data_IF_312055503599
#
_entry.id   IF_312055503599
#
_cell.length_a   1.000
_cell.length_b   1.000
_cell.length_c   1.000
_cell.angle_alpha   90.00
_cell.angle_beta   90.00
_cell.angle_gamma   90.00
#
_symmetry.space_group_name_H-M   'P 1'
#
loop_
_entity.id
_entity.type
_entity.pdbx_description
1 polymer ?
#
# COMPACT_ATOMS: atom_id res chain seq x y z
N UNK A 1 12.08 -11.08 -14.28
CA UNK A 1 12.95 -9.47 -14.77
C UNK A 1 14.57 -9.76 -14.33
N UNK A 2 15.07 -10.47 -14.12
CA UNK A 2 16.60 -10.62 -14.36
C UNK A 2 17.23 -11.10 -15.02
N UNK A 3 16.60 -11.86 -16.32
CA UNK A 3 17.19 -11.96 -17.53
C UNK A 3 17.40 -10.88 -18.02
N UNK A 4 16.00 -9.93 -18.05
CA UNK A 4 15.89 -8.81 -18.99
C UNK A 4 16.73 -7.76 -18.50
N UNK A 5 17.36 -7.71 -17.44
CA UNK A 5 18.33 -7.07 -16.75
C UNK A 5 19.70 -6.75 -17.29
N UNK A 6 20.17 -8.75 -17.12
CA UNK A 6 21.05 -9.04 -17.55
C UNK A 6 21.46 -8.78 -19.02
N UNK A 7 20.09 -8.51 -19.64
CA UNK A 7 20.42 -8.15 -20.87
C UNK A 7 21.02 -6.86 -21.43
N UNK A 8 20.28 -6.12 -20.72
CA UNK A 8 20.65 -4.74 -20.41
C UNK A 8 22.28 -4.02 -20.18
N UNK A 9 22.75 -5.55 -19.42
CA UNK A 9 24.27 -5.54 -19.14
C UNK A 9 25.48 -5.97 -20.09
N UNK A 10 24.28 -6.48 -21.48
CA UNK A 10 25.16 -7.53 -22.73
C UNK A 10 24.89 -8.87 -22.20
N UNK A 11 24.58 -8.71 -21.05
CA UNK A 11 24.79 -10.82 -21.10
C UNK A 11 23.46 -11.58 -21.79
N UNK A 12 23.58 -12.72 -21.51
CA UNK A 12 22.46 -13.38 -22.25
C UNK A 12 22.57 -15.12 -21.36
N UNK A 13 21.19 -15.34 -21.33
CA UNK A 13 20.90 -16.17 -19.98
C UNK A 13 19.07 -16.31 -20.76
N UNK A 14 19.65 -18.18 -21.15
CA UNK A 14 17.71 -18.33 -21.63
C UNK A 14 17.35 -20.21 -20.71
N UNK A 15 16.20 -19.88 -21.17
CA UNK A 15 15.66 -21.18 -20.04
C UNK A 15 15.99 -22.42 -21.08
N UNK A 16 16.35 -23.44 -20.87
CA UNK A 16 16.15 -24.65 -21.46
C UNK A 16 15.61 -25.53 -22.00
N UNK A 17 15.17 -25.97 -23.39
CA UNK A 17 14.12 -26.63 -23.72
C UNK A 17 13.95 -27.57 -23.14
N UNK A 18 12.74 -28.51 -22.41
CA UNK A 18 12.52 -29.29 -22.18
C UNK A 18 13.77 -30.74 -22.57
N UNK A 19 13.49 -30.68 -23.72
CA UNK A 19 14.04 -31.79 -24.13
C UNK A 19 16.13 -31.39 -24.38
N UNK A 20 16.48 -30.66 -23.69
CA UNK A 20 18.28 -30.46 -23.23
C UNK A 20 18.24 -30.46 -22.02
N UNK A 21 17.11 -30.76 -21.60
CA UNK A 21 17.49 -31.46 -19.75
C UNK A 21 18.03 -32.44 -19.76
N UNK A 22 19.26 -32.56 -18.37
CA UNK A 22 20.32 -33.67 -18.34
C UNK A 22 19.35 -34.79 -18.24
N UNK A 23 19.79 -36.28 -18.41
CA UNK A 23 19.09 -37.12 -18.08
C UNK A 23 18.98 -37.33 -16.63
N UNK A 24 17.32 -37.76 -16.36
CA UNK A 24 17.20 -38.05 -14.82
C UNK A 24 16.59 -36.62 -14.13
N UNK A 25 16.08 -35.66 -14.59
CA UNK A 25 15.97 -34.35 -14.85
C UNK A 25 14.35 -35.06 -14.47
N UNK A 26 13.95 -34.23 -13.20
CA UNK A 26 12.46 -34.30 -13.44
C UNK A 26 11.68 -33.15 -14.43
N UNK A 27 10.10 -33.67 -14.59
CA UNK A 27 9.54 -33.25 -16.17
C UNK A 27 8.96 -31.62 -15.51
N UNK A 28 8.87 -31.18 -14.35
CA UNK A 28 9.31 -29.84 -13.64
C UNK A 28 10.40 -29.48 -13.28
N UNK A 29 11.55 -29.82 -14.08
CA UNK A 29 12.87 -29.17 -13.46
C UNK A 29 12.91 -27.73 -14.52
N UNK A 30 13.66 -26.99 -14.68
CA UNK A 30 13.49 -25.84 -15.33
C UNK A 30 15.27 -25.00 -14.91
N UNK A 31 15.77 -25.38 -15.90
CA UNK A 31 17.01 -25.17 -16.47
C UNK A 31 17.42 -23.61 -17.01
N UNK A 32 17.88 -22.68 -16.50
CA UNK A 32 18.49 -21.73 -16.99
C UNK A 32 20.19 -21.73 -17.27
N UNK A 33 20.64 -21.59 -18.90
CA UNK A 33 22.32 -21.56 -19.30
C UNK A 33 22.20 -19.82 -19.07
N UNK A 34 23.55 -19.33 -18.33
CA UNK A 34 23.88 -18.19 -18.47
C UNK A 34 24.87 -18.22 -19.24
N UNK A 35 25.00 -17.63 -20.21
CA UNK A 35 26.51 -17.04 -20.85
C UNK A 35 27.23 -15.92 -19.61
N UNK A 36 28.51 -16.32 -19.30
CA UNK A 36 28.77 -15.11 -18.29
C UNK A 36 30.01 -14.57 -18.67
N UNK A 37 30.02 -14.24 -20.56
CA UNK A 37 31.20 -13.89 -20.88
C UNK A 37 30.29 -12.14 -21.71
N UNK A 38 30.28 -11.27 -21.91
CA UNK A 38 30.57 -10.01 -22.41
C UNK A 38 28.99 -8.99 -21.72
N UNK A 39 28.95 -9.38 -19.88
CA UNK A 39 28.71 -8.20 -19.25
C UNK A 39 29.75 -6.81 -19.66
N UNK A 40 28.62 -5.65 -19.85
CA UNK A 40 29.14 -4.37 -19.75
C UNK A 40 28.70 -3.18 -19.56
N UNK A 41 28.90 -2.18 -19.04
CA UNK A 41 28.43 -1.07 -18.41
C UNK A 41 27.09 -0.48 -19.19
N UNK A 42 25.90 -0.62 -19.09
CA UNK A 42 24.98 -0.20 -19.41
C UNK A 42 24.92 1.57 -19.70
N UNK A 43 24.79 2.39 -20.84
CA UNK A 43 25.30 3.74 -20.80
C UNK A 43 23.86 4.68 -20.33
N UNK A 44 23.09 3.94 -20.56
CA UNK A 44 21.56 4.54 -19.34
C UNK A 44 20.89 3.69 -19.10
N UNK A 45 20.10 3.45 -17.92
CA UNK A 45 19.44 2.27 -17.12
C UNK A 45 18.21 3.29 -16.66
N UNK A 46 16.76 3.12 -16.74
CA UNK A 46 15.99 3.32 -16.58
C UNK A 46 15.56 2.57 -15.40
N UNK A 47 15.73 2.80 -14.15
CA UNK A 47 14.39 2.01 -13.12
C UNK A 47 13.42 2.57 -12.95
N UNK A 48 12.65 1.88 -13.17
CA UNK A 48 10.83 1.82 -13.17
C UNK A 48 10.90 2.28 -11.58
N UNK A 49 9.31 2.98 -11.72
CA UNK A 49 8.98 3.01 -9.96
C UNK A 49 8.68 1.41 -9.83
N UNK A 50 8.87 1.98 -8.09
CA UNK A 50 8.40 0.39 -7.79
C UNK A 50 6.99 -0.05 -7.57
N UNK A 51 6.01 -0.86 -8.47
CA UNK A 51 5.20 -1.28 -9.05
C UNK A 51 3.85 -1.35 -7.49
N UNK A 52 4.84 -1.93 -6.24
CA UNK A 52 3.95 -2.22 -5.35
C UNK A 52 3.89 -1.30 -4.48
N UNK A 53 4.42 0.14 -4.61
CA UNK A 53 4.50 1.27 -3.90
C UNK A 53 3.07 2.09 -4.52
N UNK A 54 3.68 2.46 -5.86
CA UNK A 54 2.40 2.91 -7.18
C UNK A 54 1.18 2.31 -6.94
N UNK A 55 1.05 0.75 -6.45
CA UNK A 55 -0.54 0.88 -6.26
C UNK A 55 -0.89 1.13 -5.16
N UNK A 56 -0.59 1.87 -3.97
CA UNK A 56 -1.16 2.56 -2.90
C UNK A 56 -1.63 3.63 -3.54
N UNK A 57 -1.05 4.52 -4.56
CA UNK A 57 -1.23 5.84 -4.84
C UNK A 57 -2.51 5.32 -6.13
N UNK A 58 -2.40 4.38 -6.79
CA UNK A 58 -3.45 3.85 -8.05
C UNK A 58 -4.47 3.92 -7.35
N UNK A 59 -4.87 3.02 -6.14
CA UNK A 59 -5.57 2.89 -5.19
C UNK A 59 -7.01 4.62 -4.73
N UNK A 60 -6.61 5.16 -4.43
CA UNK A 60 -6.86 6.98 -3.74
C UNK A 60 -7.96 7.52 -4.88
N UNK A 61 -7.24 7.41 -6.30
CA UNK A 61 -8.72 7.89 -6.77
C UNK A 61 -10.26 6.91 -7.08
N UNK A 62 -9.44 5.54 -6.98
CA UNK A 62 -10.99 4.25 -6.60
C UNK A 62 -11.53 4.75 -5.09
N UNK A 63 -10.75 4.73 -4.01
CA UNK A 63 -11.63 5.00 -2.79
C UNK A 63 -12.62 6.47 -2.52
N UNK A 64 -11.76 7.21 -3.34
CA UNK A 64 -12.22 9.07 -3.10
C UNK A 64 -12.20 9.75 -4.40
N UNK A 65 -12.16 9.03 -5.95
CA UNK A 65 -12.31 9.79 -6.99
C UNK A 65 -11.33 10.87 -7.26
N UNK A 66 -11.11 11.34 -8.77
CA UNK A 66 -10.27 11.61 -9.01
C UNK A 66 -9.02 11.20 -9.69
N UNK A 67 -7.75 11.20 -10.26
CA UNK A 67 -7.36 10.94 -11.09
C UNK A 67 -5.06 10.79 -10.47
N UNK A 68 -4.86 9.35 -10.42
CA UNK A 68 -3.14 9.64 -10.12
C UNK A 68 -2.88 9.15 -11.39
N UNK A 69 -1.62 9.43 -12.35
CA UNK A 69 -0.74 9.30 -12.99
C UNK A 69 0.52 8.80 -12.35
N UNK A 70 1.22 7.71 -12.59
CA UNK A 70 2.37 6.81 -12.42
C UNK A 70 3.46 6.85 -13.66
N UNK A 71 4.39 7.70 -14.09
CA UNK A 71 5.29 7.78 -15.21
C UNK A 71 6.07 7.02 -14.83
N UNK A 72 6.25 6.41 -16.21
CA UNK A 72 7.45 5.25 -16.35
C UNK A 72 7.08 3.86 -15.66
N UNK A 73 6.01 3.59 -15.43
CA UNK A 73 5.22 2.18 -15.01
C UNK A 73 4.17 1.85 -16.29
N UNK A 74 4.62 1.68 -17.23
CA UNK A 74 4.01 0.84 -18.24
C UNK A 74 3.69 -0.29 -18.78
N UNK A 75 3.06 -0.66 -19.93
CA UNK A 75 2.99 -1.93 -20.09
C UNK A 75 3.72 -2.94 -20.28
N UNK A 76 4.94 -2.46 -20.24
CA UNK A 76 6.94 -3.33 -20.66
C UNK A 76 6.98 -3.39 -19.24
N UNK A 77 6.59 -3.14 -18.23
CA UNK A 77 6.96 -3.04 -16.85
C UNK A 77 7.39 -4.70 -16.70
N UNK A 78 8.32 -4.84 -16.13
CA UNK A 78 9.17 -6.28 -15.41
C UNK A 78 8.47 -6.72 -14.08
N UNK A 79 7.75 -6.07 -13.64
CA UNK A 79 7.14 -6.10 -12.35
C UNK A 79 5.43 -6.78 -12.06
N UNK A 80 5.62 -7.84 -12.07
CA UNK A 80 4.02 -8.79 -11.54
C UNK A 80 3.02 -7.70 -11.10
N UNK A 81 3.47 -6.59 -10.06
CA UNK A 81 2.41 -5.61 -9.47
C UNK A 81 2.09 -4.98 -10.60
N UNK A 82 3.14 -4.93 -11.70
CA UNK A 82 2.46 -3.16 -12.49
C UNK A 82 0.95 -3.06 -13.23
N UNK A 83 0.55 -4.86 -12.71
CA UNK A 83 -0.99 -4.83 -13.34
C UNK A 83 -1.98 -4.50 -12.27
N UNK A 84 -1.54 -4.38 -11.10
CA UNK A 84 -2.73 -4.25 -10.06
C UNK A 84 -3.75 -3.22 -10.58
N UNK A 85 -3.50 -2.16 -11.81
CA UNK A 85 -4.18 -1.64 -11.87
C UNK A 85 -5.81 -1.86 -12.67
N UNK A 86 -5.58 -3.42 -13.09
CA UNK A 86 -6.85 -4.25 -13.16
C UNK A 86 -7.46 -4.96 -12.71
N UNK A 87 -7.29 -5.04 -11.66
CA UNK A 87 -7.98 -5.51 -9.93
C UNK A 87 -8.68 -3.91 -9.57
N UNK A 88 -7.95 -3.04 -9.45
CA UNK A 88 -8.35 -2.18 -9.32
C UNK A 88 -9.64 -1.26 -10.64
N UNK A 89 -9.73 -1.85 -11.53
CA UNK A 89 -10.74 -1.78 -12.36
C UNK A 89 -11.98 -2.67 -12.69
N UNK A 90 -11.83 -3.72 -11.94
CA UNK A 90 -12.41 -4.91 -11.60
C UNK A 90 -14.01 -4.04 -10.07
N UNK A 91 -12.74 -3.48 -9.41
CA UNK A 91 -13.66 -3.03 -8.51
C UNK A 91 -14.69 -1.73 -8.76
N UNK A 92 -14.25 -0.97 -10.06
CA UNK A 92 -15.27 -0.34 -10.83
C UNK A 92 -14.22 1.40 -10.89
N UNK A 93 -12.80 1.31 -10.72
CA UNK A 93 -12.13 2.18 -11.25
C UNK A 93 -12.14 2.65 -12.97
N UNK A 94 -11.30 3.13 -13.28
CA UNK A 94 -10.94 3.40 -14.84
C UNK A 94 -9.48 3.26 -14.76
N UNK A 95 -8.88 2.69 -15.52
CA UNK A 95 -7.57 2.33 -15.55
C UNK A 95 -7.15 2.40 -16.86
N UNK A 96 -6.10 3.29 -17.62
CA UNK A 96 -5.60 3.24 -18.65
C UNK A 96 -4.00 3.23 -18.44
N UNK A 97 -3.24 2.26 -19.17
CA UNK A 97 -1.59 1.77 -19.12
C UNK A 97 -1.11 1.50 -20.82
N UNK A 98 -0.49 2.55 -21.04
CA UNK A 98 0.66 2.87 -22.28
C UNK A 98 1.88 2.27 -21.79
N UNK A 99 2.60 2.21 -23.17
CA UNK A 99 4.18 2.09 -22.77
C UNK A 99 5.26 2.79 -21.61
N UNK A 100 4.21 3.83 -21.64
CA UNK A 100 5.34 4.75 -20.53
C UNK A 100 4.59 5.09 -19.26
N UNK A 101 3.47 5.10 -19.12
CA UNK A 101 2.89 4.93 -17.73
C UNK A 101 1.33 4.22 -17.81
N UNK A 102 0.90 4.28 -16.33
CA UNK A 102 -0.13 4.13 -15.81
C UNK A 102 -1.21 4.71 -15.20
N UNK A 103 -2.32 4.95 -15.82
CA UNK A 103 -3.53 5.95 -15.52
C UNK A 103 -4.54 5.31 -14.27
N UNK A 104 -4.85 5.95 -13.00
CA UNK A 104 -6.17 5.60 -12.82
C UNK A 104 -6.99 6.45 -12.39
N UNK A 105 -8.07 6.69 -12.56
CA UNK A 105 -9.76 7.09 -12.08
C UNK A 105 -10.35 7.07 -11.08
N UNK A 106 -11.18 7.71 -10.22
CA UNK A 106 -12.44 6.71 -10.11
C UNK A 106 -13.66 6.98 -10.88
N UNK A 107 -14.50 5.59 -10.04
CA UNK A 107 -15.78 5.36 -10.38
C UNK A 107 -16.44 6.59 -11.68
N UNK A 108 -17.19 6.22 -12.22
CA UNK A 108 -18.47 6.93 -12.61
C UNK A 108 -18.98 7.50 -11.57
N UNK A 109 -19.54 6.91 -11.19
CA UNK A 109 -20.56 6.97 -9.69
C UNK A 109 -19.99 6.94 -8.72
N UNK A 110 -20.07 7.98 -7.59
CA UNK A 110 -19.18 7.78 -6.35
C UNK A 110 -19.38 6.46 -5.33
N UNK A 111 -18.95 5.79 -4.14
CA UNK A 111 -19.61 4.73 -3.86
C UNK A 111 -19.95 3.64 -4.18
N UNK A 112 -19.91 3.23 -5.61
CA UNK A 112 -20.58 2.19 -6.39
C UNK A 112 -18.80 1.21 -5.96
N UNK A 113 -18.58 0.82 -5.64
CA UNK A 113 -17.04 -0.32 -5.66
C UNK A 113 -17.81 -1.58 -5.53
N UNK A 114 -17.32 -2.23 -6.46
CA UNK A 114 -18.19 -3.93 -6.48
C UNK A 114 -17.16 -4.75 -5.90
N UNK A 115 -18.13 -5.70 -5.14
CA UNK A 115 -16.75 -6.94 -4.57
C UNK A 115 -16.35 -8.00 -5.95
N UNK A 116 -15.43 -8.54 -5.58
CA UNK A 116 -14.52 -9.34 -6.66
C UNK A 116 -14.00 -10.60 -6.19
N UNK A 117 -13.86 -11.60 -6.71
CA UNK A 117 -13.60 -12.70 -6.95
C UNK A 117 -12.07 -12.75 -7.45
N UNK A 118 -11.31 -12.39 -6.74
CA UNK A 118 -9.45 -12.38 -6.97
C UNK A 118 -8.27 -13.62 -6.67
N UNK A 119 -8.00 -13.77 -8.16
CA UNK A 119 -6.59 -14.34 -7.55
C UNK A 119 -5.63 -13.82 -7.65
N UNK A 120 -5.16 -13.85 -6.42
CA UNK A 120 -3.07 -12.92 -6.71
C UNK A 120 -2.39 -13.68 -6.61
N UNK A 121 -2.43 -14.78 -7.09
CA UNK A 121 -1.36 -15.54 -7.05
C UNK A 121 0.13 -14.94 -7.14
N UNK A 122 0.25 -14.24 -8.68
CA UNK A 122 0.82 -13.73 -9.38
C UNK A 122 1.22 -12.08 -8.83
N UNK A 123 0.66 -11.73 -7.97
CA UNK A 123 0.89 -10.52 -7.20
C UNK A 123 0.26 -10.39 -5.79
N UNK A 124 1.05 -11.38 -5.07
CA UNK A 124 0.58 -11.50 -3.45
C UNK A 124 0.91 -10.38 -2.99
N UNK A 125 2.05 -9.35 -2.59
CA UNK A 125 2.05 -8.40 -2.13
C UNK A 125 0.72 -7.33 -2.16
N UNK A 126 0.02 -7.57 -3.79
CA UNK A 126 -1.26 -6.29 -3.01
C UNK A 126 -2.37 -6.66 -2.46
N UNK A 127 -2.39 -8.25 -2.07
CA UNK A 127 -3.73 -8.33 -0.78
C UNK A 127 -3.95 -7.40 -0.14
N UNK A 128 -3.16 -7.21 0.81
CA UNK A 128 -3.88 -5.86 1.83
C UNK A 128 -4.51 -4.72 1.16
N UNK A 129 -3.66 -4.09 0.25
CA UNK A 129 -4.33 -2.86 -0.68
C UNK A 129 -5.88 -3.17 -1.10
N UNK A 130 -5.94 -4.87 -1.78
CA UNK A 130 -7.02 -4.89 -2.68
C UNK A 130 -7.89 -5.37 -1.50
N UNK A 131 -7.65 -5.57 -0.44
CA UNK A 131 -8.36 -6.24 1.38
C UNK A 131 -8.98 -4.85 1.07
N UNK A 132 -8.27 -3.85 1.73
CA UNK A 132 -8.69 -2.07 2.14
C UNK A 132 -9.90 -1.67 0.89
N UNK A 133 -9.28 -2.01 -0.01
CA UNK A 133 -10.49 -1.27 -1.35
C UNK A 133 -11.50 -1.90 -1.09
N UNK A 134 -11.77 -3.68 -1.09
CA UNK A 134 -13.12 -4.09 -0.88
C UNK A 134 -13.66 -3.75 0.57
N UNK A 135 -13.38 -3.42 1.51
CA UNK A 135 -13.81 -2.85 2.81
C UNK A 135 -14.77 -1.74 2.58
N UNK A 136 -14.35 -1.12 1.24
CA UNK A 136 -15.35 0.00 0.60
C UNK A 136 -16.02 0.14 -0.09
N UNK A 137 -16.47 -1.82 -0.62
CA UNK A 137 -16.78 -2.55 -1.50
C UNK A 137 -18.61 -2.05 -1.33
N UNK A 138 -19.56 -2.28 -2.38
CA UNK A 138 -20.87 -2.56 -1.98
C UNK A 138 -21.33 -4.14 -1.67
N UNK A 139 -20.38 -5.26 -2.10
CA UNK A 139 -20.49 -6.63 -1.99
C UNK A 139 -19.54 -6.95 -1.69
N UNK A 140 -19.55 -8.41 -1.32
CA UNK A 140 -18.42 -9.49 -0.78
C UNK A 140 -17.20 -9.85 -1.84
N UNK A 141 -16.05 -9.74 -1.13
CA UNK A 141 -14.71 -9.64 -1.97
C UNK A 141 -14.05 -10.79 -1.41
N UNK A 142 -13.39 -12.02 -2.23
CA UNK A 142 -13.19 -13.12 -1.98
C UNK A 142 -11.48 -12.61 -2.44
N UNK A 143 -10.17 -13.45 -1.70
CA UNK A 143 -9.08 -13.24 -2.29
C UNK A 143 -8.47 -14.82 -2.12
N UNK A 144 -7.72 -15.02 -3.05
CA UNK A 144 -7.18 -16.12 -2.92
C UNK A 144 -5.73 -16.38 -3.72
N UNK A 145 -5.41 -17.52 -3.37
CA UNK A 145 -3.73 -17.81 -3.97
C UNK A 145 -2.77 -16.82 -3.59
N UNK A 146 -2.76 -16.64 -2.34
CA UNK A 146 -2.06 -15.74 -1.46
C UNK A 146 -1.22 -16.03 -0.11
N UNK A 147 -1.07 -17.50 -0.09
CA UNK A 147 -0.75 -18.38 1.55
C UNK A 147 0.86 -17.97 1.84
N UNK A 148 1.35 -17.04 0.55
CA UNK A 148 2.91 -16.98 0.79
C UNK A 148 2.85 -15.56 2.15
N UNK A 149 2.00 -15.45 1.67
CA UNK A 149 2.11 -14.41 2.65
C UNK A 149 1.96 -14.32 4.08
N UNK A 150 1.38 -15.75 4.83
CA UNK A 150 1.66 -15.97 5.83
C UNK A 150 3.05 -15.83 6.58
N UNK A 151 4.22 -16.26 5.48
CA UNK A 151 5.35 -16.49 6.06
C UNK A 151 6.58 -15.32 5.42
N UNK A 152 5.19 -13.85 5.62
CA UNK A 152 6.85 -12.67 5.36
C UNK A 152 7.18 -12.25 6.51
N UNK A 153 7.02 -11.16 6.53
CA UNK A 153 7.12 -9.88 7.63
C UNK A 153 6.69 -10.27 9.25
N UNK A 154 5.20 -10.47 8.40
CA UNK A 154 4.40 -10.52 9.23
C UNK A 154 3.43 -11.60 9.07
N UNK A 155 2.61 -12.52 9.20
CA UNK A 155 1.14 -13.49 9.22
C UNK A 155 0.28 -12.39 8.32
N UNK A 156 0.27 -11.70 6.87
CA UNK A 156 -0.20 -10.71 6.54
C UNK A 156 -1.50 -11.31 6.75
N UNK A 157 -2.39 -12.18 6.28
CA UNK A 157 -3.57 -13.02 6.32
C UNK A 157 -4.36 -12.17 7.44
N UNK A 158 -3.56 -13.28 8.77
CA UNK A 158 -4.16 -13.06 9.86
C UNK A 158 -4.08 -11.97 10.25
N UNK A 159 -2.62 -10.81 9.60
CA UNK A 159 -2.56 -9.30 10.43
C UNK A 159 -4.15 -8.68 9.38
N UNK A 160 -4.06 -8.86 8.25
CA UNK A 160 -5.01 -7.66 7.47
C UNK A 160 -6.58 -8.32 8.13
N UNK A 161 -7.11 -9.84 8.25
CA UNK A 161 -8.21 -9.69 8.68
C UNK A 161 -8.54 -9.45 10.44
N UNK A 162 -7.66 -9.06 10.65
CA UNK A 162 -7.79 -8.25 12.13
C UNK A 162 -8.01 -7.02 12.42
N UNK A 163 -7.19 -6.42 11.40
CA UNK A 163 -6.98 -4.96 11.05
C UNK A 163 -8.71 -4.48 10.51
N UNK A 164 -8.88 -5.44 9.46
CA UNK A 164 -9.86 -4.84 8.42
C UNK A 164 -11.44 -5.25 9.30
N UNK A 165 -11.32 -6.33 10.49
CA UNK A 165 -12.43 -6.01 11.29
C UNK A 165 -12.43 -4.98 12.28
N UNK A 166 -11.38 -4.21 12.76
CA UNK A 166 -11.43 -2.93 13.17
C UNK A 166 -12.48 -1.52 12.39
N UNK A 167 -12.16 -1.86 11.12
CA UNK A 167 -13.07 -1.19 10.43
C UNK A 167 -14.65 -1.53 9.97
N UNK A 168 -15.00 -2.76 10.75
CA UNK A 168 -16.50 -2.83 10.89
C UNK A 168 -16.87 -4.39 9.95
N UNK A 169 -15.36 -4.45 9.20
CA UNK A 169 -15.68 -5.99 7.93
C UNK A 169 -16.19 -6.98 8.80
N UNK A 170 -16.73 -8.06 8.08
CA UNK A 170 -16.70 -9.49 8.78
C UNK A 170 -15.60 -10.27 7.80
N UNK A 171 -14.67 -10.70 8.13
CA UNK A 171 -13.73 -11.75 7.86
C UNK A 171 -13.59 -12.80 7.96
N UNK A 172 -13.82 -13.33 7.09
CA UNK A 172 -13.32 -15.16 7.82
C UNK A 172 -12.00 -15.49 6.66
N UNK A 173 -10.95 -16.00 7.75
CA UNK A 173 -10.00 -16.42 7.27
C UNK A 173 -9.36 -17.59 6.52
N UNK A 174 -8.35 -17.67 5.46
CA UNK A 174 -8.65 -18.76 4.96
C UNK A 174 -6.95 -19.43 5.16
N UNK A 175 -6.29 -20.64 4.16
CA UNK A 175 -4.86 -20.42 4.33
C UNK A 175 -4.16 -19.80 3.33
N UNK A 176 -4.66 -20.05 2.47
CA UNK A 176 -4.28 -19.24 1.22
C UNK A 176 -4.80 -17.89 1.10
N UNK A 177 -5.83 -17.21 1.43
CA UNK A 177 -6.90 -16.28 1.27
C UNK A 177 -7.80 -15.32 2.18
N UNK A 178 -8.82 -14.60 1.95
CA UNK A 178 -9.94 -14.03 2.97
C UNK A 178 -11.08 -13.58 1.93
N UNK A 179 -11.96 -14.36 3.05
CA UNK A 179 -13.25 -14.03 2.21
C UNK A 179 -13.80 -12.67 3.15
N UNK A 180 -14.27 -11.74 2.72
CA UNK A 180 -14.56 -10.11 3.49
C UNK A 180 -15.61 -9.07 2.69
N UNK A 181 -16.47 -9.58 3.80
CA UNK A 181 -17.83 -8.90 3.61
C UNK A 181 -18.01 -7.68 4.38
N UNK A 182 -18.02 -6.63 3.46
CA UNK A 182 -17.72 -5.56 3.79
C UNK A 182 -18.67 -4.64 4.55
N UNK A 183 -18.38 -3.53 5.67
CA UNK A 183 -19.33 -3.09 6.55
C UNK A 183 -20.27 -2.14 5.44
N UNK A 184 -21.38 -2.06 5.97
CA UNK A 184 -22.78 -0.77 5.66
C UNK A 184 -21.45 0.33 5.48
N UNK A 185 -21.68 1.52 4.75
CA UNK A 185 -21.21 2.79 4.81
C UNK A 185 -21.37 3.22 6.39
N UNK A 186 -22.80 3.07 7.07
CA UNK A 186 -22.61 3.94 8.05
C UNK A 186 -21.71 3.42 9.04
N UNK A 187 -22.02 1.69 9.03
CA UNK A 187 -21.12 1.23 10.04
C UNK A 187 -19.26 1.50 10.04
N UNK A 188 -19.15 1.84 8.88
CA UNK A 188 -17.40 2.35 8.30
C UNK A 188 -17.47 3.30 9.19
N UNK A 189 -18.09 4.26 8.60
CA UNK A 189 -17.93 5.79 9.05
C UNK A 189 -18.22 5.83 10.59
N UNK A 190 -18.87 5.19 11.53
CA UNK A 190 -18.71 5.36 13.05
C UNK A 190 -17.80 4.47 13.39
N UNK A 191 -16.92 3.61 12.58
CA UNK A 191 -15.76 3.00 13.37
C UNK A 191 -14.90 4.17 13.17
N UNK A 192 -14.59 4.71 11.82
CA UNK A 192 -13.78 5.69 11.26
C UNK A 192 -13.80 7.08 12.86
N UNK A 193 -14.84 7.73 12.53
CA UNK A 193 -15.15 8.39 13.74
C UNK A 193 -14.94 8.25 15.38
N UNK A 194 -15.05 6.25 15.51
CA UNK A 194 -14.31 5.95 16.76
C UNK A 194 -12.92 6.39 16.77
N UNK A 195 -12.26 6.95 15.75
CA UNK A 195 -10.65 6.68 16.03
C UNK A 195 -9.93 5.39 16.09
N UNK A 196 -10.37 4.65 14.58
CA UNK A 196 -9.58 3.57 15.10
C UNK A 196 -8.58 3.06 14.60
N UNK A 197 -7.60 2.67 15.00
CA UNK A 197 -6.00 2.37 15.68
C UNK A 197 -5.55 1.20 14.99
N UNK A 198 -4.87 1.28 13.94
CA UNK A 198 -4.40 0.19 13.08
C UNK A 198 -2.86 0.00 13.56
N UNK A 199 -2.78 -1.51 13.85
CA UNK A 199 -1.77 -2.05 14.32
C UNK A 199 -0.48 -2.67 12.89
N UNK A 200 0.78 -1.82 12.78
CA UNK A 200 1.51 -2.57 12.01
C UNK A 200 2.29 -3.90 11.63
N UNK A 201 2.48 -4.58 12.51
CA UNK A 201 3.00 -5.58 13.03
C UNK A 201 4.55 -5.55 12.33
N UNK A 202 5.35 -4.94 12.28
CA UNK A 202 7.08 -3.90 12.32
C UNK A 202 7.04 -4.53 10.46
N UNK A 203 5.46 -4.09 9.39
CA UNK A 203 5.20 -4.38 8.27
C UNK A 203 5.19 -2.57 7.62
N UNK A 204 6.08 -2.22 7.07
CA UNK A 204 5.22 -1.53 5.73
C UNK A 204 4.37 -1.64 5.02
N UNK A 205 3.91 -2.48 4.36
CA UNK A 205 2.76 -2.93 3.82
C UNK A 205 1.43 -2.97 4.78
N UNK A 206 1.41 -3.31 5.65
CA UNK A 206 -0.09 -3.09 6.55
C UNK A 206 -0.07 -1.69 6.77
N UNK A 207 0.64 -0.99 7.39
CA UNK A 207 0.99 0.48 7.07
C UNK A 207 0.51 1.49 6.14
N UNK A 208 0.77 0.90 4.87
CA UNK A 208 0.92 1.83 3.82
C UNK A 208 -0.90 1.53 3.20
N UNK A 209 -0.82 0.19 3.29
CA UNK A 209 -2.31 0.01 2.98
C UNK A 209 -3.11 -0.04 3.59
N UNK A 210 -3.38 0.23 4.63
CA UNK A 210 -4.47 0.37 5.83
C UNK A 210 -4.49 2.57 5.86
N UNK A 211 -3.59 2.82 5.80
CA UNK A 211 -3.50 4.21 5.31
C UNK A 211 -3.96 4.79 4.36
N UNK A 212 -4.97 3.91 3.69
CA UNK A 212 -5.59 4.68 2.68
C UNK A 212 -7.71 4.03 3.01
N UNK A 213 -7.53 3.78 4.17
CA UNK A 213 -8.68 3.48 5.03
C UNK A 213 -9.08 5.21 5.33
N UNK A 214 -8.05 6.05 5.04
CA UNK A 214 -8.42 7.34 5.85
C UNK A 214 -8.65 7.56 7.45
N UNK A 215 -9.26 8.04 8.04
CA UNK A 215 -9.66 8.84 9.26
C UNK A 215 -9.19 7.69 10.61
N UNK A 216 -7.82 7.20 10.06
CA UNK A 216 -7.67 6.02 11.13
C UNK A 216 -6.29 6.55 11.46
N UNK A 217 -5.59 5.87 12.64
CA UNK A 217 -4.32 5.96 13.34
C UNK A 217 -3.35 4.85 13.02
N UNK A 218 -2.46 5.39 12.22
CA UNK A 218 -1.39 4.01 11.98
C UNK A 218 -0.32 3.74 12.93
N UNK A 219 -0.41 2.74 13.99
CA UNK A 219 0.41 2.82 14.94
C UNK A 219 2.13 2.91 15.13
N UNK A 220 2.60 2.59 13.78
CA UNK A 220 4.42 2.80 13.68
C UNK A 220 4.15 3.41 12.28
N UNK A 221 3.92 4.52 11.82
CA UNK A 221 3.84 4.96 10.62
C UNK A 221 5.43 5.00 10.25
N UNK A 222 6.52 4.96 10.99
CA UNK A 222 7.84 5.03 10.60
C UNK A 222 8.54 3.65 9.62
N UNK A 223 7.96 2.45 10.38
CA UNK A 223 8.19 1.43 9.16
C UNK A 223 8.20 1.25 7.93
N UNK A 224 7.43 2.24 7.12
CA UNK A 224 7.18 2.56 5.79
C UNK A 224 8.89 2.84 5.12
N UNK A 225 9.51 3.24 5.80
CA UNK A 225 11.05 3.75 5.64
C UNK A 225 11.89 2.38 4.87
N UNK A 226 11.00 1.12 4.94
CA UNK A 226 11.48 -0.26 4.54
C UNK A 226 11.54 0.23 2.93
N UNK A 227 10.55 0.27 2.18
CA UNK A 227 10.55 0.73 0.80
C UNK A 227 9.57 1.81 0.38
N UNK A 228 9.13 2.94 0.93
CA UNK A 228 9.16 4.38 0.61
C UNK A 228 8.54 5.25 1.88
N UNK A 229 9.95 5.86 2.52
CA UNK A 229 9.96 6.36 2.96
C UNK A 229 9.46 7.81 3.65
N UNK A 230 9.22 8.40 2.14
CA UNK A 230 8.31 9.51 2.12
C UNK A 230 7.00 9.44 1.75
N UNK A 231 6.08 8.23 2.51
CA UNK A 231 5.04 7.74 1.73
C UNK A 231 3.62 8.58 2.62
N UNK A 232 4.50 9.13 4.09
CA UNK A 232 2.85 9.93 4.48
C UNK A 232 3.09 11.26 4.21
N UNK A 233 4.54 11.92 3.35
CA UNK A 233 4.51 13.12 2.93
C UNK A 233 3.89 13.34 1.72
N UNK A 234 4.01 12.54 0.87
CA UNK A 234 2.81 12.34 -0.80
C UNK A 234 1.50 11.86 -0.54
N UNK A 235 1.21 11.05 0.95
CA UNK A 235 -0.56 11.29 0.93
C UNK A 235 -0.83 12.95 1.36
N UNK A 236 0.09 13.20 2.77
CA UNK A 236 -0.47 14.39 2.43
C UNK A 236 -0.28 15.21 1.84
N UNK A 237 0.28 15.34 0.96
CA UNK A 237 0.72 16.37 -0.32
C UNK A 237 -0.07 16.51 -1.46
N UNK A 238 -1.53 15.13 -1.43
CA UNK A 238 -2.52 14.71 -1.88
C UNK A 238 -4.10 15.20 -1.44
N UNK A 239 -3.98 15.84 -0.14
CA UNK A 239 -5.02 15.69 0.66
C UNK A 239 -5.81 14.45 1.35
N UNK A 240 -4.48 13.83 1.63
CA UNK A 240 -5.34 12.29 2.47
C UNK A 240 -5.33 12.31 3.99
N UNK A 241 -4.27 13.18 5.05
CA UNK A 241 -3.86 13.41 6.20
C UNK A 241 -5.05 14.71 6.21
N UNK A 242 -5.42 14.30 7.62
CA UNK A 242 -6.44 15.56 8.26
C UNK A 242 -5.02 16.36 8.33
N UNK A 243 -5.28 17.61 8.37
CA UNK A 243 -4.84 19.03 9.01
C UNK A 243 -4.58 18.52 10.44
N UNK A 244 -2.96 19.05 10.52
CA UNK A 244 -2.28 18.79 11.49
C UNK A 244 -3.40 19.81 12.63
N UNK A 245 -3.95 19.15 13.93
CA UNK A 245 -4.69 20.17 15.03
C UNK A 245 -3.47 21.52 15.37
N UNK A 246 -4.71 22.65 15.45
CA UNK A 246 -3.74 23.91 15.76
C UNK A 246 -2.99 23.76 17.21
N UNK A 247 -1.89 23.93 16.84
CA UNK A 247 -1.12 23.85 18.79
C UNK A 247 -1.88 24.70 19.30
N UNK A 248 -1.91 23.91 20.84
CA UNK A 248 -2.92 24.60 21.89
C UNK A 248 -2.26 26.08 22.20
N UNK A 249 -2.75 27.24 22.04
CA UNK A 249 -2.32 28.67 22.67
C UNK A 249 -1.17 28.46 23.80
N UNK A 250 -0.17 29.11 23.78
CA UNK A 250 0.48 29.04 25.05
C UNK A 250 -0.53 29.64 26.12
N UNK A 251 -0.43 28.89 27.09
CA UNK A 251 -0.88 29.00 27.96
C UNK A 251 -0.28 30.43 28.95
N UNK A 252 -0.85 31.53 29.00
CA UNK A 252 -0.50 32.85 29.52
C UNK A 252 0.47 32.75 30.96
N UNK A 253 1.58 33.26 31.05
CA UNK A 253 2.21 32.37 32.56
C UNK A 253 1.70 33.37 33.27
N UNK A 254 0.93 32.47 33.96
CA UNK A 254 0.31 32.97 35.48
C UNK A 254 1.42 33.37 36.51
N UNK A 255 2.65 33.96 36.34
CA UNK A 255 3.36 34.36 37.30
C UNK A 255 3.82 35.77 37.22
N UNK A 256 3.07 36.80 37.71
CA UNK A 256 3.39 38.43 37.88
C UNK A 256 1.98 38.94 38.12
N UNK A 257 1.82 38.43 39.20
CA UNK A 257 0.73 38.92 40.74
C UNK A 257 1.00 38.58 42.24
N UNK A 258 2.30 38.53 42.69
CA UNK A 258 2.62 38.99 43.83
C UNK A 258 4.21 40.02 44.00
N UNK A 259 4.00 41.04 43.73
CA UNK A 259 4.83 42.22 44.64
C UNK A 259 3.61 43.66 44.85
N UNK A 260 3.45 43.20 45.68
CA UNK A 260 2.71 44.14 47.21
C UNK A 260 3.22 44.45 48.32
N UNK A 261 4.07 45.02 48.68
CA UNK A 261 4.78 45.04 49.84
C UNK A 261 3.97 46.67 50.48
N UNK A 262 3.50 46.57 51.36
CA UNK A 262 4.02 48.16 51.94
C UNK A 262 4.63 48.72 52.46
N UNK A 263 4.52 49.98 52.49
CA UNK A 263 5.64 51.11 52.64
C UNK A 263 5.25 51.38 54.03
N UNK A 264 6.37 50.96 55.14
CA UNK A 264 6.11 51.10 56.67
C UNK A 264 6.95 52.82 56.59
N UNK A 265 5.96 53.52 57.12
CA UNK A 265 6.14 54.65 58.02
C UNK A 265 7.49 54.68 58.93
N UNK A 266 8.19 55.42 59.11
CA UNK A 266 9.18 55.87 59.85
C UNK A 266 9.20 57.27 60.70
N UNK A 267 8.53 58.06 61.17
CA UNK A 267 8.54 59.11 62.03
C UNK A 267 9.18 58.44 63.71
N UNK A 268 10.26 58.78 63.70
CA UNK A 268 10.78 59.71 65.31
C UNK A 268 12.21 60.32 65.16
N UNK A 269 11.78 61.40 65.74
CA UNK A 269 13.02 62.09 67.00
C UNK A 269 14.29 62.41 66.02
#
# INVERSE_FOLDING_TARGET
MTLRVLGAFGGSAAWLPTDELPEGASSTTEIIRVESRNLRPCTRYIVEPDASAASYLLALPVLYGGEVTVPDLGSESLQGDAQFWRVLEAFGGRGEQDESRTVMRGPDTPGQLRGQELDLTDMPDMTLTAAVVAAFATGPTRIRGVGILRHHESDRIAAGATELRKLGAKVEEHEDGLDIEPPTPEALRERLDAGVVIDTYEDHRMAMAFALAGDVTIADPGCVAKTFPRYFEVLDSVGMLPEPEPEPEPTPDVEAAEAAEPTEDADTE
#
